data_IF_695699751298
#
_entry.id   IF_695699751298
#
_cell.length_a   1.000
_cell.length_b   1.000
_cell.length_c   1.000
_cell.angle_alpha   90.00
_cell.angle_beta   90.00
_cell.angle_gamma   90.00
#
_symmetry.space_group_name_H-M   'P 1'
#
loop_
_entity.id
_entity.type
_entity.pdbx_description
1 polymer ?
#
# COMPACT_ATOMS: atom_id res chain seq x y z
N UNK A 1 -4.66 1.72 5.77
CA UNK A 1 -4.70 1.03 7.03
C UNK A 1 -4.55 2.00 8.13
N UNK A 2 -3.98 2.92 8.60
CA UNK A 2 -3.77 3.59 9.62
C UNK A 2 -5.39 4.53 10.34
N UNK A 3 -5.98 5.45 8.98
CA UNK A 3 -7.16 5.98 8.82
C UNK A 3 -8.20 5.10 9.34
N UNK A 4 -8.17 4.18 9.04
CA UNK A 4 -9.25 3.20 8.66
C UNK A 4 -9.29 2.19 10.53
N UNK A 5 -8.04 2.39 11.03
CA UNK A 5 -7.60 1.67 12.36
C UNK A 5 -8.38 2.58 13.51
N UNK A 6 -7.97 3.96 13.16
CA UNK A 6 -8.07 5.17 14.34
C UNK A 6 -9.57 5.13 14.04
N UNK A 7 -10.54 5.48 12.98
CA UNK A 7 -11.86 5.70 12.77
C UNK A 7 -12.76 4.54 13.15
N UNK A 8 -12.09 3.81 13.03
CA UNK A 8 -13.17 2.47 13.99
C UNK A 8 -12.67 1.93 15.41
N UNK A 9 -12.07 2.79 15.76
CA UNK A 9 -11.15 2.71 17.40
C UNK A 9 -11.31 3.36 18.53
N UNK A 10 -11.40 5.28 17.53
CA UNK A 10 -11.44 6.09 18.49
C UNK A 10 -12.21 7.35 17.85
N UNK A 11 -13.47 6.59 16.92
CA UNK A 11 -14.16 7.58 16.01
C UNK A 11 -13.85 8.46 15.73
N UNK A 12 -12.80 9.14 15.48
CA UNK A 12 -12.04 9.80 14.95
C UNK A 12 -10.75 9.91 13.44
N UNK A 13 -9.67 10.44 13.16
CA UNK A 13 -8.59 10.17 12.72
C UNK A 13 -7.36 11.31 12.87
N UNK A 14 -6.22 11.11 13.62
CA UNK A 14 -5.25 12.31 13.70
C UNK A 14 -4.35 12.38 12.90
N UNK A 15 -3.45 13.42 12.04
CA UNK A 15 -2.31 13.50 11.47
C UNK A 15 -1.74 11.77 10.55
N UNK A 16 -2.82 11.15 10.27
CA UNK A 16 -2.84 10.42 9.07
C UNK A 16 -2.49 10.91 7.85
N UNK A 17 -2.83 11.96 7.29
CA UNK A 17 -2.35 12.90 5.86
C UNK A 17 -1.31 12.92 5.52
N UNK A 18 -0.50 13.06 4.43
CA UNK A 18 0.53 13.09 4.07
C UNK A 18 0.87 13.10 2.77
N UNK A 19 1.01 14.14 2.24
CA UNK A 19 1.42 13.84 0.31
C UNK A 19 2.21 12.68 -0.14
N UNK A 20 2.90 12.43 -1.24
CA UNK A 20 3.33 11.74 -1.85
C UNK A 20 4.18 12.36 -2.35
N UNK A 21 5.78 12.10 -2.43
CA UNK A 21 6.68 12.90 -3.06
C UNK A 21 6.25 12.41 -4.30
N UNK A 22 7.15 13.11 -5.57
CA UNK A 22 7.54 12.81 -6.45
C UNK A 22 8.11 11.84 -7.09
N UNK A 23 7.48 10.40 -7.23
CA UNK A 23 8.54 9.24 -6.65
C UNK A 23 9.54 8.71 -8.20
N UNK A 24 9.08 9.57 -9.27
CA UNK A 24 9.92 9.03 -10.50
C UNK A 24 11.54 10.01 -10.34
N UNK A 25 11.42 11.63 -10.11
CA UNK A 25 12.02 12.58 -9.42
C UNK A 25 12.85 11.50 -8.76
N UNK A 26 12.49 11.74 -7.38
CA UNK A 26 13.24 10.56 -6.28
C UNK A 26 14.03 9.58 -7.40
N UNK A 27 13.15 8.65 -8.06
CA UNK A 27 14.02 7.87 -8.64
C UNK A 27 15.45 8.10 -9.14
N UNK A 28 15.13 9.11 -9.99
CA UNK A 28 16.25 9.99 -11.18
C UNK A 28 17.14 10.42 -10.35
N UNK A 29 16.70 10.98 -9.17
CA UNK A 29 17.98 11.30 -8.09
C UNK A 29 18.94 10.13 -7.59
N UNK A 30 18.63 9.46 -7.58
CA UNK A 30 19.45 8.03 -6.82
C UNK A 30 20.03 7.25 -8.16
N UNK A 31 19.66 8.05 -9.51
CA UNK A 31 20.35 7.30 -10.74
C UNK A 31 19.38 5.59 -10.94
N UNK A 32 18.18 5.62 -10.36
CA UNK A 32 17.46 4.70 -10.39
C UNK A 32 16.01 4.65 -11.78
N UNK A 33 15.47 4.19 -12.21
CA UNK A 33 14.47 4.12 -12.77
C UNK A 33 13.36 4.23 -12.92
N UNK A 34 13.12 5.45 -12.90
CA UNK A 34 11.48 6.10 -12.36
C UNK A 34 10.21 5.73 -13.72
N UNK A 35 9.32 5.21 -12.57
CA UNK A 35 8.42 5.03 -13.63
C UNK A 35 7.28 5.59 -13.08
N UNK A 36 5.88 5.83 -13.69
CA UNK A 36 4.26 6.20 -12.95
C UNK A 36 3.39 5.42 -13.99
N UNK A 37 2.25 4.78 -13.30
CA UNK A 37 1.14 3.98 -13.85
C UNK A 37 -0.32 4.93 -13.80
N UNK A 38 -0.26 5.56 -15.09
CA UNK A 38 -1.46 6.60 -15.06
C UNK A 38 -2.58 6.29 -15.42
N UNK A 39 -2.68 4.93 -15.70
CA UNK A 39 -4.23 4.24 -15.66
C UNK A 39 -4.02 2.92 -14.78
N UNK A 40 -4.99 2.06 -14.97
CA UNK A 40 -4.56 0.82 -14.61
C UNK A 40 -4.51 -0.36 -15.83
N UNK A 41 -4.71 0.10 -16.96
CA UNK A 41 -4.24 -0.63 -18.13
C UNK A 41 -2.92 -0.97 -18.72
N UNK A 42 -2.31 0.21 -18.21
CA UNK A 42 -0.98 0.92 -18.29
C UNK A 42 0.11 0.16 -17.15
N UNK A 43 -0.34 -0.80 -15.69
CA UNK A 43 -0.01 -1.49 -14.71
C UNK A 43 0.91 -2.60 -15.45
N UNK A 44 0.57 -3.24 -16.51
CA UNK A 44 1.16 -4.37 -16.75
C UNK A 44 1.82 -3.97 -17.92
N UNK A 45 1.65 -3.11 -18.71
CA UNK A 45 2.92 -2.65 -20.09
C UNK A 45 4.20 -1.99 -19.11
N UNK A 46 3.74 -1.36 -18.39
CA UNK A 46 5.20 -0.53 -17.07
C UNK A 46 5.70 -1.64 -16.37
N UNK A 47 5.24 -2.29 -15.76
CA UNK A 47 5.95 -3.62 -14.89
C UNK A 47 6.31 -3.97 -16.15
N UNK A 48 6.17 -4.62 -17.30
CA UNK A 48 7.48 -5.42 -17.93
C UNK A 48 8.02 -4.98 -18.17
N UNK A 49 8.02 -3.08 -19.10
CA UNK A 49 9.07 -2.31 -19.00
C UNK A 49 10.05 -2.63 -18.16
N UNK A 50 9.91 -1.80 -16.94
CA UNK A 50 10.44 -1.69 -16.01
C UNK A 50 11.57 -3.27 -15.55
N UNK A 51 10.85 -4.16 -15.88
CA UNK A 51 11.27 -6.10 -15.52
C UNK A 51 12.64 -5.63 -16.46
N UNK A 52 12.37 -5.81 -17.79
CA UNK A 52 12.78 -5.97 -19.08
C UNK A 52 14.23 -5.26 -18.95
N UNK A 53 14.53 -3.97 -18.22
CA UNK A 53 15.65 -3.24 -17.63
C UNK A 53 16.87 -4.08 -17.07
N UNK A 54 16.11 -4.99 -16.03
CA UNK A 54 17.67 -5.70 -15.77
C UNK A 54 18.28 -5.35 -14.57
N UNK A 55 17.71 -4.00 -14.42
CA UNK A 55 18.37 -2.90 -13.15
C UNK A 55 17.38 -2.42 -12.38
N UNK A 56 17.89 -1.67 -11.01
CA UNK A 56 16.38 -1.58 -10.09
C UNK A 56 15.88 -0.76 -10.82
N UNK A 57 14.94 -0.55 -10.18
CA UNK A 57 13.75 0.35 -10.95
C UNK A 57 12.60 0.99 -9.41
N UNK A 58 11.66 1.68 -9.93
CA UNK A 58 10.62 2.54 -8.97
C UNK A 58 9.48 2.26 -9.96
N UNK A 59 8.61 1.98 -10.03
CA UNK A 59 7.03 2.03 -9.71
C UNK A 59 5.87 2.36 -9.34
N UNK A 60 5.67 3.33 -9.51
CA UNK A 60 4.72 4.32 -8.60
C UNK A 60 3.23 4.09 -9.36
N UNK A 61 2.46 3.45 -8.66
CA UNK A 61 1.32 2.78 -9.14
C UNK A 61 0.03 3.46 -7.82
N UNK A 62 -0.52 4.44 -8.42
CA UNK A 62 -1.76 4.63 -7.54
C UNK A 62 -3.05 4.29 -7.84
N UNK A 63 -3.46 4.00 -6.64
CA UNK A 63 -4.38 3.15 -5.91
C UNK A 63 -5.54 3.69 -5.12
N UNK A 64 -6.92 3.30 -4.89
CA UNK A 64 -7.45 3.28 -4.25
C UNK A 64 -8.23 2.87 -3.00
N UNK A 65 -7.40 3.82 -1.74
CA UNK A 65 -7.49 2.97 -0.33
C UNK A 65 -8.92 2.66 0.05
N UNK A 66 -9.98 3.15 -0.64
CA UNK A 66 -11.65 2.85 0.07
C UNK A 66 -11.98 0.93 0.10
N UNK A 67 -10.91 0.41 -0.88
CA UNK A 67 -11.07 -0.67 -0.67
C UNK A 67 -10.88 -1.58 0.76
N UNK A 68 -9.73 -0.72 1.11
CA UNK A 68 -9.48 -1.39 2.52
C UNK A 68 -10.53 -1.54 4.02
N UNK A 69 -12.09 -0.50 3.28
CA UNK A 69 -12.81 -1.00 4.24
C UNK A 69 -13.87 -2.53 4.16
N UNK A 70 -13.33 -2.87 2.95
CA UNK A 70 -13.98 -4.26 2.86
C UNK A 70 -12.58 -5.38 3.13
N UNK A 71 -11.62 -4.84 3.84
CA UNK A 71 -10.41 -5.89 4.16
C UNK A 71 -10.49 -5.82 5.52
N UNK A 72 -11.26 -4.98 6.22
CA UNK A 72 -10.72 -4.77 7.66
C UNK A 72 -12.39 -5.68 8.44
N UNK A 73 -12.74 -6.49 7.85
CA UNK A 73 -13.30 -7.89 8.49
C UNK A 73 -12.61 -8.63 8.84
N UNK A 74 -12.96 -9.38 10.02
CA UNK A 74 -11.90 -10.37 10.70
C UNK A 74 -11.66 -11.56 9.52
N UNK A 75 -10.52 -11.94 8.74
CA UNK A 75 -10.86 -12.88 8.20
C UNK A 75 -11.32 -14.10 9.46
N UNK A 76 -12.48 -14.77 8.74
CA UNK A 76 -12.39 -16.37 9.93
C UNK A 76 -11.61 -16.86 9.68
N UNK A 77 -10.53 -17.05 10.34
CA UNK A 77 -9.65 -17.79 10.64
C UNK A 77 -9.98 -18.85 11.68
N UNK A 78 -11.12 -20.10 11.07
CA UNK A 78 -11.83 -21.15 11.70
C UNK A 78 -10.81 -21.29 13.25
N UNK A 79 -11.34 -20.94 14.45
CA UNK A 79 -10.81 -21.09 15.37
C UNK A 79 -10.36 -22.16 15.77
N UNK A 80 -8.42 -21.56 16.44
CA UNK A 80 -8.00 -22.59 16.92
C UNK A 80 -8.44 -23.15 18.23
N UNK A 81 -8.59 -24.25 18.24
CA UNK A 81 -9.26 -25.07 19.52
C UNK A 81 -8.27 -24.92 20.60
N UNK A 82 -8.79 -24.55 22.01
CA UNK A 82 -7.74 -24.61 22.82
C UNK A 82 -6.06 -23.56 23.31
N UNK A 83 -6.52 -22.96 24.78
CA UNK A 83 -5.74 -21.88 25.43
C UNK A 83 -5.16 -20.98 24.82
N UNK A 84 -5.65 -20.06 25.21
CA UNK A 84 -5.22 -18.92 26.62
C UNK A 84 -3.70 -18.23 25.66
N UNK A 85 -4.26 -17.13 25.84
CA UNK A 85 -3.06 -15.74 26.31
C UNK A 85 -3.77 -14.40 25.99
N UNK A 86 -3.43 -13.72 26.74
CA UNK A 86 -4.14 -12.27 26.72
C UNK A 86 -2.23 -11.35 25.86
N UNK A 87 -3.06 -10.11 25.52
CA UNK A 87 -2.48 -9.22 25.56
C UNK A 87 -1.33 -8.99 24.30
N UNK A 88 -1.74 -7.77 23.19
CA UNK A 88 -0.65 -7.13 22.47
C UNK A 88 -1.21 -5.65 22.49
N UNK A 89 -0.35 -5.10 23.57
CA UNK A 89 -0.48 -3.32 24.31
C UNK A 89 0.10 -3.12 22.77
#
# INVERSE_FOLDING_TARGET
VIEANERRLFKRTFATEFGNPAFVELARAFGIAGFAVPSARELFPTLRQALDLGEPAIVAVPWDHRANQRMADPVDVGAPEGSGGPLIT
#
